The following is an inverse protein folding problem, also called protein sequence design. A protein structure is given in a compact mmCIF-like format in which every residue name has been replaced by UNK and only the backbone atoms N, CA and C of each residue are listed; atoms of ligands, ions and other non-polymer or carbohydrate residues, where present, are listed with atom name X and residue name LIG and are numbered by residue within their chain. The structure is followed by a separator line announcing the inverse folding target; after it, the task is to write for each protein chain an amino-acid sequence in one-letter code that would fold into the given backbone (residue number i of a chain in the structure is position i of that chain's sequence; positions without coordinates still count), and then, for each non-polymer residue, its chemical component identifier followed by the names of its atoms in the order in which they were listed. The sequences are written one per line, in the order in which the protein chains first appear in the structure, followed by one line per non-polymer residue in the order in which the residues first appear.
data_IF_318456024202
#
_entry.id   IF_318456024202
#
_cell.length_a   1.000
_cell.length_b   1.000
_cell.length_c   1.000
_cell.angle_alpha   90.00
_cell.angle_beta   90.00
_cell.angle_gamma   90.00
#
_symmetry.space_group_name_H-M   'P 1'
#
loop_
_entity.id
_entity.type
_entity.pdbx_description
1 polymer ?
#
# COMPACT_ATOMS: atom_id res chain seq x y z
N UNK A 1 -26.99 -1.54 -6.59
CA UNK A 1 -26.13 -1.49 -6.07
C UNK A 1 -24.90 -0.99 -7.10
N UNK A 2 -23.79 0.07 -7.55
CA UNK A 2 -22.66 0.61 -8.10
C UNK A 2 -21.53 -0.70 -7.98
N UNK A 3 -20.63 -0.97 -8.74
CA UNK A 3 -19.40 -1.31 -9.04
C UNK A 3 -18.35 -0.22 -8.28
N UNK A 4 -18.73 0.86 -8.37
CA UNK A 4 -17.74 1.75 -7.43
C UNK A 4 -18.08 1.28 -6.00
N UNK A 5 -19.22 1.14 -5.40
CA UNK A 5 -19.36 0.95 -4.43
C UNK A 5 -19.12 -0.17 -3.57
N UNK A 6 -19.29 -1.47 -4.27
CA UNK A 6 -19.00 -2.43 -4.28
C UNK A 6 -17.06 -2.95 -4.14
N UNK A 7 -16.20 -2.29 -4.69
CA UNK A 7 -15.20 -2.09 -5.02
C UNK A 7 -14.83 -1.27 -3.35
N UNK A 8 -15.05 -0.25 -3.36
CA UNK A 8 -14.51 0.72 -1.90
C UNK A 8 -15.44 -0.09 -0.40
N UNK A 9 -16.28 -1.17 -0.65
CA UNK A 9 -16.65 -1.76 0.22
C UNK A 9 -15.86 -3.43 0.25
N UNK A 10 -15.40 -3.31 -0.37
CA UNK A 10 -14.51 -4.45 -0.58
C UNK A 10 -12.79 -4.41 0.02
N UNK A 11 -12.32 -3.15 -0.44
CA UNK A 11 -11.34 -2.57 0.40
C UNK A 11 -11.12 -2.04 1.93
N UNK A 12 -12.45 -1.54 2.10
CA UNK A 12 -12.86 -0.93 3.41
C UNK A 12 -12.43 -2.76 3.84
N UNK A 13 -13.41 -3.33 4.06
CA UNK A 13 -13.58 -4.36 4.50
C UNK A 13 -11.95 -5.02 4.82
N UNK A 14 -11.47 -5.39 3.02
CA UNK A 14 -9.98 -5.88 3.25
C UNK A 14 -8.88 -4.96 4.21
N UNK A 15 -8.73 -4.11 4.57
CA UNK A 15 -7.95 -2.84 5.19
C UNK A 15 -8.18 -3.57 6.73
N UNK A 16 -9.64 -3.51 7.16
CA UNK A 16 -9.86 -4.08 8.36
C UNK A 16 -9.18 -5.47 8.85
N UNK A 17 -9.46 -6.14 7.69
CA UNK A 17 -8.76 -7.56 8.31
C UNK A 17 -6.99 -7.63 8.14
N UNK A 18 -6.64 -6.70 7.26
CA UNK A 18 -4.68 -6.48 6.93
C UNK A 18 -4.44 -6.13 8.40
N UNK A 19 -4.73 -4.61 9.12
CA UNK A 19 -5.05 -4.48 10.30
C UNK A 19 -4.87 -5.69 11.70
N UNK A 20 -5.91 -6.53 11.15
CA UNK A 20 -6.40 -7.25 12.47
C UNK A 20 -4.77 -8.22 12.31
N UNK A 21 -4.12 -8.82 10.55
CA UNK A 21 -2.88 -9.38 10.62
C UNK A 21 -1.58 -8.74 11.71
N UNK A 22 -1.62 -7.45 11.06
CA UNK A 22 -0.72 -6.49 11.27
C UNK A 22 -0.40 -6.34 12.92
N UNK A 23 -1.31 -7.18 14.15
CA UNK A 23 -1.34 -7.17 15.52
C UNK A 23 -0.70 -7.95 15.68
N UNK A 24 -0.79 -9.32 14.71
CA UNK A 24 -0.01 -10.52 15.10
C UNK A 24 1.61 -10.88 14.34
N UNK A 25 2.36 -9.45 13.51
CA UNK A 25 3.32 -9.52 13.09
C UNK A 25 4.09 -9.08 13.99
N UNK A 26 5.56 -8.91 14.20
CA UNK A 26 6.27 -9.27 15.10
C UNK A 26 7.48 -7.70 14.49
N UNK A 27 7.29 -8.07 13.10
CA UNK A 27 8.14 -7.14 12.15
C UNK A 27 7.84 -6.77 10.64
N UNK A 28 7.62 -5.89 10.20
CA UNK A 28 7.22 -5.55 9.49
C UNK A 28 8.54 -4.42 8.09
N UNK A 29 8.62 -4.85 7.13
CA UNK A 29 9.69 -3.90 6.54
C UNK A 29 9.18 -3.26 5.54
N UNK A 30 9.17 -2.09 5.54
CA UNK A 30 8.60 -1.02 4.65
C UNK A 30 9.38 -1.06 3.48
N UNK A 31 9.13 -0.93 1.84
CA UNK A 31 9.69 -0.74 0.89
C UNK A 31 8.58 0.14 -0.19
N UNK A 32 9.04 1.64 -0.67
CA UNK A 32 8.70 2.46 -1.22
C UNK A 32 9.46 2.11 -2.86
N UNK A 33 8.96 1.99 -3.75
CA UNK A 33 8.50 1.60 -5.26
C UNK A 33 8.10 2.70 -5.82
N UNK A 34 8.93 3.81 -6.64
CA UNK A 34 8.28 4.72 -7.11
C UNK A 34 8.71 4.78 -8.75
N UNK A 35 7.80 5.66 -9.57
CA UNK A 35 8.39 5.17 -10.99
C UNK A 35 7.47 6.17 -12.25
N UNK A 36 7.71 6.65 -13.22
CA UNK A 36 7.15 7.60 -14.34
C UNK A 36 6.27 6.45 -14.88
N UNK A 37 5.08 6.88 -15.14
CA UNK A 37 3.91 6.50 -16.27
C UNK A 37 4.40 7.15 -17.48
N UNK A 38 3.86 6.32 -18.84
CA UNK A 38 3.90 6.94 -20.03
C UNK A 38 2.93 8.22 -20.11
N UNK A 39 2.68 8.73 -19.20
CA UNK A 39 1.88 9.78 -19.53
C UNK A 39 2.90 10.69 -18.54
N UNK A 40 3.88 10.21 -18.35
CA UNK A 40 4.50 11.44 -17.39
C UNK A 40 4.33 11.66 -15.80
N UNK A 41 3.26 10.84 -15.39
CA UNK A 41 2.62 11.23 -14.12
C UNK A 41 3.41 9.99 -13.04
N UNK A 42 4.08 10.67 -11.93
CA UNK A 42 4.60 10.03 -10.78
C UNK A 42 3.63 9.20 -9.88
N UNK A 43 4.25 8.16 -9.75
CA UNK A 43 3.57 7.53 -8.93
C UNK A 43 4.30 6.75 -7.89
N UNK A 44 3.87 6.51 -6.16
CA UNK A 44 4.58 5.69 -5.37
C UNK A 44 3.56 4.89 -4.82
N UNK A 45 4.42 3.48 -4.72
CA UNK A 45 3.97 2.44 -4.05
C UNK A 45 4.50 2.34 -2.33
N UNK A 46 3.88 2.04 -1.57
CA UNK A 46 4.02 1.51 -0.48
C UNK A 46 3.85 0.45 0.18
N UNK A 47 4.88 -0.56 0.03
CA UNK A 47 4.74 -2.12 0.04
C UNK A 47 5.22 -2.73 1.19
N UNK A 48 3.75 -3.48 2.21
CA UNK A 48 4.78 -3.83 3.57
C UNK A 48 4.75 -5.55 3.61
N UNK A 49 6.32 -5.93 4.07
CA UNK A 49 6.83 -6.79 4.11
C UNK A 49 6.66 -7.25 5.06
N UNK A 50 6.63 -8.57 5.46
CA UNK A 50 6.12 -9.50 6.68
C UNK A 50 6.40 -11.23 6.81
N UNK A 51 6.38 -11.63 7.55
CA UNK A 51 6.34 -13.18 7.72
C UNK A 51 5.19 -13.49 8.60
N UNK A 52 4.24 -13.76 7.84
CA UNK A 52 2.70 -14.63 8.72
C UNK A 52 3.42 -15.61 9.92
N UNK A 53 2.01 -16.08 10.23
CA UNK A 53 1.65 -17.13 11.08
C UNK A 53 2.33 -18.72 10.68
N UNK A 54 2.06 -18.48 9.53
CA UNK A 54 2.50 -19.94 8.59
C UNK A 54 4.05 -19.92 8.21
N UNK A 55 4.98 -18.87 8.62
CA UNK A 55 6.35 -18.76 8.28
C UNK A 55 6.09 -18.24 6.38
N UNK A 56 5.32 -17.73 6.14
CA UNK A 56 5.23 -17.14 4.55
C UNK A 56 5.69 -15.77 4.34
N UNK A 57 6.06 -15.79 3.55
CA UNK A 57 6.85 -14.11 3.20
C UNK A 57 5.29 -13.73 2.82
N UNK A 58 4.99 -12.34 2.98
CA UNK A 58 3.85 -11.79 2.57
C UNK A 58 4.31 -10.57 1.48
N UNK A 59 3.76 -10.40 1.02
CA UNK A 59 4.01 -8.46 0.53
C UNK A 59 2.54 -7.89 0.38
N UNK A 60 2.38 -6.60 0.72
CA UNK A 60 1.01 -6.14 0.50
C UNK A 60 0.97 -4.42 -0.15
N UNK A 61 0.84 -4.22 -1.04
CA UNK A 61 0.07 -2.82 -1.02
C UNK A 61 -0.49 -2.06 -0.27
N UNK A 62 0.15 -1.10 0.83
CA UNK A 62 -0.51 -0.12 1.71
C UNK A 62 -0.93 0.77 1.35
N UNK A 63 -0.10 1.50 0.48
CA UNK A 63 -0.35 2.40 -0.37
C UNK A 63 -0.03 2.75 -1.34
N UNK A 64 -1.24 3.35 -2.53
CA UNK A 64 -0.51 3.57 -4.12
C UNK A 64 -0.70 5.16 -4.31
N UNK A 65 -0.48 5.92 -4.72
CA UNK A 65 -0.82 7.21 -4.61
C UNK A 65 0.12 7.44 -5.90
N UNK A 66 -0.56 8.57 -6.45
CA UNK A 66 -0.13 9.75 -7.38
C UNK A 66 0.60 10.61 -6.52
N UNK A 67 1.82 11.21 -7.07
CA UNK A 67 2.78 12.24 -6.58
C UNK A 67 3.08 13.17 -7.64
N UNK A 68 2.21 14.49 -7.25
CA UNK A 68 2.56 15.69 -7.84
C UNK A 68 4.54 16.04 -7.83
N UNK A 69 4.67 16.26 -9.24
CA UNK A 69 6.30 17.26 -8.72
C UNK A 69 6.25 18.30 -7.81
N UNK A 70 7.16 18.89 -7.20
CA UNK A 70 8.53 18.21 -7.26
C UNK A 70 8.71 16.90 -6.17
N UNK A 71 9.18 16.17 -6.83
CA UNK A 71 8.99 14.50 -6.14
C UNK A 71 10.40 14.54 -4.76
N UNK A 72 10.58 15.58 -3.93
CA UNK A 72 11.57 16.14 -3.03
C UNK A 72 10.78 15.06 -1.81
N UNK A 73 11.80 14.63 -0.52
CA UNK A 73 11.73 14.11 0.46
C UNK A 73 10.15 14.40 0.70
N UNK A 74 10.07 16.17 1.27
CA UNK A 74 8.94 16.46 1.93
C UNK A 74 7.69 16.20 1.35
N UNK A 75 7.90 15.85 0.17
CA UNK A 75 6.47 15.83 -0.83
C UNK A 75 6.19 14.39 -0.21
N UNK A 76 6.98 13.26 -0.53
CA UNK A 76 6.74 12.15 -0.39
C UNK A 76 6.97 11.19 1.30
N UNK A 77 6.83 12.56 1.97
CA UNK A 77 6.47 12.17 3.64
C UNK A 77 5.06 12.65 3.94
N UNK A 78 4.43 13.54 3.13
CA UNK A 78 2.74 13.89 3.81
C UNK A 78 1.95 12.49 3.58
#
# INVERSE_FOLDING_TARGET
TTVKRDVMKLYEDEKKKLLLVFKGVEKIVLTTYMWTSNQQLGYLALIAHFIDKDWKMQQRIINFTEVEPPHTGLVLAN
#
